data_IF_951493731266
#
_entry.id   IF_951493731266
#
_cell.length_a   1.000
_cell.length_b   1.000
_cell.length_c   1.000
_cell.angle_alpha   90.00
_cell.angle_beta   90.00
_cell.angle_gamma   90.00
#
_symmetry.space_group_name_H-M   'P 1'
#
loop_
_entity.id
_entity.type
_entity.pdbx_description
1 polymer ?
#
# COMPACT_ATOMS: atom_id res chain seq x y z
N UNK A 1 10.41 -7.96 17.84
CA UNK A 1 10.29 -7.07 17.10
C UNK A 1 9.23 -6.23 16.65
N UNK A 2 7.97 -6.56 16.74
CA UNK A 2 7.02 -5.65 16.56
C UNK A 2 7.02 -4.18 16.63
N UNK A 3 6.24 -3.79 16.49
CA UNK A 3 6.82 -2.12 17.07
C UNK A 3 8.04 -1.15 16.81
N UNK A 4 8.90 -2.38 16.12
CA UNK A 4 10.25 -1.02 16.06
C UNK A 4 10.16 -0.55 14.82
N UNK A 5 10.15 0.69 14.62
CA UNK A 5 10.43 1.32 13.26
C UNK A 5 12.20 1.78 13.21
N UNK A 6 12.96 1.74 11.96
CA UNK A 6 14.14 2.58 11.72
C UNK A 6 13.48 4.11 11.16
N UNK A 7 14.24 5.05 11.75
CA UNK A 7 13.68 6.43 11.65
C UNK A 7 15.33 7.29 11.68
N UNK A 8 14.93 8.25 10.82
CA UNK A 8 15.99 9.34 10.40
C UNK A 8 15.75 10.16 11.46
N UNK A 9 17.03 10.37 12.12
CA UNK A 9 17.46 11.30 13.04
C UNK A 9 17.50 12.48 12.42
N UNK A 10 17.10 13.65 12.89
CA UNK A 10 17.28 15.21 11.98
C UNK A 10 18.45 15.53 12.99
N UNK A 11 19.02 16.83 12.31
CA UNK A 11 20.09 17.70 13.21
C UNK A 11 20.18 18.06 14.52
N UNK A 12 18.57 18.25 14.50
CA UNK A 12 17.89 18.64 15.83
C UNK A 12 16.84 17.60 17.06
N UNK A 13 17.92 16.29 16.39
CA UNK A 13 17.62 15.33 17.50
C UNK A 13 16.28 14.70 16.78
N UNK A 14 15.15 15.14 16.16
CA UNK A 14 13.92 14.69 15.86
C UNK A 14 13.92 13.02 14.93
N UNK A 15 12.97 12.41 15.48
CA UNK A 15 13.35 11.18 15.00
C UNK A 15 11.97 10.88 13.84
N UNK A 16 12.24 10.51 12.61
CA UNK A 16 10.91 10.44 11.87
C UNK A 16 11.09 9.25 10.84
N UNK A 17 10.12 8.43 11.24
CA UNK A 17 9.92 7.08 10.82
C UNK A 17 10.22 6.67 9.31
N UNK A 18 10.96 5.86 9.14
CA UNK A 18 11.59 6.11 7.78
C UNK A 18 10.21 4.58 6.85
N UNK A 19 9.88 5.15 5.87
CA UNK A 19 8.26 4.35 5.15
C UNK A 19 8.63 3.17 4.01
N UNK A 20 9.65 3.71 3.79
CA UNK A 20 10.81 2.13 3.28
C UNK A 20 11.49 1.49 3.76
N UNK A 21 11.11 0.75 5.12
CA UNK A 21 12.12 0.04 5.98
C UNK A 21 11.39 -1.13 6.92
N UNK A 22 11.93 -1.86 7.17
CA UNK A 22 11.46 -3.34 7.77
C UNK A 22 12.71 -3.76 8.96
N UNK A 23 11.73 -4.14 10.10
CA UNK A 23 12.69 -5.37 10.82
C UNK A 23 12.39 -6.65 10.63
N UNK A 24 13.02 -7.77 10.52
CA UNK A 24 12.69 -8.93 10.70
C UNK A 24 13.88 -9.47 11.03
N UNK A 25 13.62 -10.80 11.84
CA UNK A 25 14.46 -11.54 11.80
C UNK A 25 15.67 -11.10 12.75
N UNK A 26 15.80 -9.86 13.47
CA UNK A 26 17.13 -9.10 14.17
C UNK A 26 17.62 -8.16 13.07
N UNK A 27 17.36 -8.31 11.97
CA UNK A 27 17.61 -7.21 10.71
C UNK A 27 16.90 -5.85 10.78
N UNK A 28 17.65 -4.62 10.61
CA UNK A 28 16.69 -3.87 9.78
C UNK A 28 16.78 -3.22 8.14
N UNK A 29 16.38 -3.66 7.69
CA UNK A 29 16.18 -3.18 6.22
C UNK A 29 15.70 -1.58 5.69
N UNK A 30 16.34 -1.01 5.29
CA UNK A 30 16.23 0.14 4.25
C UNK A 30 16.86 0.43 3.75
N UNK A 31 15.63 1.61 2.87
CA UNK A 31 16.06 2.98 1.81
C UNK A 31 16.59 3.80 2.18
N UNK A 32 18.11 3.87 2.18
CA UNK A 32 18.44 5.84 2.53
C UNK A 32 18.30 6.63 0.68
N UNK A 33 17.96 7.91 0.94
CA UNK A 33 18.42 8.98 -0.19
C UNK A 33 20.20 9.13 -0.05
N UNK A 34 20.53 8.59 0.91
CA UNK A 34 22.52 8.67 1.23
C UNK A 34 22.91 8.73 2.54
N UNK A 35 23.81 9.22 2.78
CA UNK A 35 24.43 9.26 3.99
C UNK A 35 22.88 9.67 5.10
N UNK A 36 22.80 9.20 6.59
CA UNK A 36 22.15 9.59 7.00
C UNK A 36 22.48 8.85 8.64
N UNK A 37 21.59 9.11 9.93
CA UNK A 37 21.96 8.89 11.16
C UNK A 37 20.44 8.25 11.00
N UNK A 38 20.53 6.87 11.66
CA UNK A 38 19.24 6.02 11.48
C UNK A 38 19.32 5.53 13.39
N UNK A 39 18.46 5.89 13.52
CA UNK A 39 17.52 5.16 14.86
C UNK A 39 16.98 4.28 15.27
N UNK A 40 16.61 3.09 15.61
CA UNK A 40 15.30 2.38 16.02
C UNK A 40 14.54 3.24 16.99
N UNK A 41 12.99 2.96 16.45
CA UNK A 41 12.13 4.09 17.60
C UNK A 41 11.16 3.23 17.81
N UNK A 42 10.38 3.12 19.21
CA UNK A 42 8.91 2.32 19.17
C UNK A 42 7.86 3.14 18.53
N UNK A 43 7.44 2.73 17.74
CA UNK A 43 6.11 3.40 16.48
C UNK A 43 4.78 2.52 16.92
N UNK A 44 4.83 2.08 17.90
CA UNK A 44 3.60 1.36 18.27
C UNK A 44 2.06 1.69 18.74
N UNK A 45 1.67 2.26 17.70
CA UNK A 45 -0.09 2.85 17.49
C UNK A 45 -0.89 1.12 17.48
N UNK A 46 -1.40 1.55 18.57
CA UNK A 46 -2.23 0.12 19.02
C UNK A 46 -3.82 1.19 18.74
N UNK A 47 -4.55 -0.08 18.10
CA UNK A 47 -6.53 0.44 18.17
C UNK A 47 -7.15 -0.19 18.67
N UNK A 48 -8.24 -0.03 19.27
CA UNK A 48 -9.26 -0.46 19.96
C UNK A 48 -10.33 -1.86 19.55
N UNK A 49 -9.77 -1.62 17.97
CA UNK A 49 -10.68 -2.44 17.19
C UNK A 49 -9.89 -3.39 16.37
N UNK A 50 -8.42 -3.48 17.06
CA UNK A 50 -7.40 -3.99 16.57
C UNK A 50 -6.76 -5.06 17.63
N UNK A 51 -7.68 -5.93 18.25
CA UNK A 51 -7.02 -6.57 19.36
C UNK A 51 -6.02 -7.11 18.84
N UNK A 52 -5.22 -7.62 20.20
CA UNK A 52 -3.94 -8.77 20.28
C UNK A 52 -4.26 -10.30 19.81
N UNK A 53 -3.56 -10.23 18.69
CA UNK A 53 -4.39 -11.84 17.78
C UNK A 53 -5.26 -12.02 16.81
N UNK A 54 -5.41 -10.51 16.55
CA UNK A 54 -6.13 -9.82 15.24
C UNK A 54 -5.27 -10.54 13.64
N UNK A 55 -5.83 -11.12 12.86
CA UNK A 55 -4.53 -11.59 11.97
C UNK A 55 -3.52 -10.62 11.20
N UNK A 56 -4.55 -9.50 11.27
CA UNK A 56 -3.53 -8.30 10.63
C UNK A 56 -2.89 -7.29 11.64
N UNK A 57 -2.75 -7.46 12.52
CA UNK A 57 -2.70 -6.51 13.82
C UNK A 57 -1.53 -6.07 13.91
N UNK A 58 0.02 -6.80 13.22
CA UNK A 58 1.25 -6.64 12.60
C UNK A 58 1.22 -5.58 11.85
N UNK A 59 1.01 -5.89 10.54
CA UNK A 59 0.89 -5.06 9.49
C UNK A 59 0.12 -4.05 9.46
N UNK A 60 -1.27 -3.87 10.80
CA UNK A 60 -1.52 -2.85 10.83
C UNK A 60 -1.05 -1.60 11.31
N UNK A 61 -0.25 -2.16 12.36
CA UNK A 61 1.12 -1.95 12.96
C UNK A 61 1.97 -0.97 12.43
N UNK A 62 2.64 -2.06 11.32
CA UNK A 62 3.61 -1.57 10.34
C UNK A 62 2.92 0.33 9.59
N UNK A 63 1.92 -0.12 9.05
CA UNK A 63 1.41 0.98 8.24
C UNK A 63 1.27 2.01 9.02
N UNK A 64 0.59 1.94 10.36
CA UNK A 64 0.18 3.15 10.90
C UNK A 64 1.38 3.54 11.49
N UNK A 65 2.25 2.93 12.20
CA UNK A 65 3.50 3.66 12.58
C UNK A 65 4.39 4.35 11.51
N UNK A 66 4.04 3.99 10.33
CA UNK A 66 5.07 4.65 9.19
C UNK A 66 4.12 6.15 8.20
N UNK A 67 3.27 6.04 9.26
CA UNK A 67 2.08 7.03 8.75
C UNK A 67 0.99 6.59 7.51
N UNK A 68 1.71 5.36 6.57
CA UNK A 68 1.33 4.86 5.45
C UNK A 68 -0.33 4.65 5.36
N UNK A 69 -0.99 4.24 6.60
CA UNK A 69 -1.93 4.40 6.72
C UNK A 69 -2.67 4.76 8.05
N UNK A 70 -3.83 5.85 8.43
CA UNK A 70 -3.89 6.36 9.64
C UNK A 70 -5.32 5.69 10.51
N UNK A 71 -5.26 6.15 11.40
CA UNK A 71 -6.57 5.82 12.54
C UNK A 71 -7.90 6.43 11.59
N UNK A 72 -8.87 5.85 12.07
CA UNK A 72 -10.40 6.91 11.56
C UNK A 72 -10.91 7.56 12.24
N UNK A 73 -10.31 8.00 13.35
CA UNK A 73 -10.19 8.82 14.82
C UNK A 73 -10.96 7.36 16.03
N UNK A 74 -11.21 8.33 16.81
CA UNK A 74 -11.85 7.29 17.98
C UNK A 74 -11.20 6.11 18.34
N UNK A 75 -9.76 5.98 18.42
CA UNK A 75 -8.93 5.06 18.97
C UNK A 75 -9.14 3.68 18.23
N UNK A 76 -9.70 4.39 16.64
CA UNK A 76 -9.73 2.79 15.77
C UNK A 76 -9.41 3.06 14.61
N UNK A 77 -9.20 1.65 13.88
CA UNK A 77 -8.65 1.69 12.20
C UNK A 77 -9.45 1.35 11.64
N UNK A 78 -10.65 0.43 11.50
CA UNK A 78 -11.41 0.00 10.85
C UNK A 78 -10.95 -0.50 9.92
N UNK A 79 -10.55 -1.81 10.92
CA UNK A 79 -10.02 -3.30 9.69
C UNK A 79 -10.14 -3.25 8.75
N UNK A 80 -12.27 -3.92 8.56
CA UNK A 80 -12.48 -4.68 8.39
C UNK A 80 -13.23 -3.36 6.89
N UNK A 81 -13.09 -1.95 7.34
CA UNK A 81 -13.92 -1.15 6.39
C UNK A 81 -12.49 -0.74 5.20
N UNK A 82 -13.69 -0.55 4.02
CA UNK A 82 -13.37 -0.90 2.47
C UNK A 82 -12.28 0.24 2.20
N UNK A 83 -10.83 0.53 1.42
CA UNK A 83 -10.42 1.39 1.10
C UNK A 83 -10.99 1.70 -0.20
N UNK A 84 -10.40 3.15 -0.48
CA UNK A 84 -11.05 3.89 -1.27
C UNK A 84 -9.78 3.96 -2.52
N UNK A 85 -10.40 4.26 -3.67
CA UNK A 85 -9.12 4.82 -5.29
C UNK A 85 -8.03 5.93 -4.62
N UNK A 86 -8.78 6.91 -3.94
CA UNK A 86 -7.68 7.62 -3.13
C UNK A 86 -7.22 7.51 -2.34
N UNK A 87 -7.14 6.80 -1.24
CA UNK A 87 -6.83 6.18 0.09
C UNK A 87 -5.20 5.52 -0.81
N UNK A 88 -6.47 4.85 -1.95
CA UNK A 88 -4.55 3.91 -1.84
C UNK A 88 -3.83 4.46 -2.74
N UNK A 89 -4.20 5.65 -3.84
CA UNK A 89 -2.49 6.65 -4.24
C UNK A 89 -2.41 7.25 -3.05
N UNK A 90 -2.94 7.63 -2.24
CA UNK A 90 -2.23 8.66 -1.00
C UNK A 90 -1.02 7.82 -0.27
N UNK A 91 -1.51 6.74 -0.54
CA UNK A 91 -0.61 5.80 0.80
C UNK A 91 0.69 5.19 -0.20
N UNK A 92 0.45 5.20 -1.38
CA UNK A 92 1.43 5.28 -2.52
C UNK A 92 2.47 5.96 -2.39
N UNK A 93 2.15 7.45 -3.05
CA UNK A 93 2.47 8.59 -2.75
C UNK A 93 3.20 9.00 -1.35
N UNK A 94 2.60 8.82 -0.31
CA UNK A 94 3.14 8.48 1.03
C UNK A 94 4.64 7.54 0.97
N UNK A 95 4.37 6.42 0.94
CA UNK A 95 5.26 5.95 0.48
C UNK A 95 6.74 5.77 -0.48
N UNK A 96 6.35 7.25 -1.19
CA UNK A 96 7.42 7.64 -2.14
C UNK A 96 7.83 8.93 -1.73
N UNK A 97 7.43 9.42 -0.56
CA UNK A 97 7.99 10.44 0.43
C UNK A 97 7.09 11.55 -0.34
N UNK A 98 5.76 12.00 -0.81
CA UNK A 98 5.73 12.56 -1.00
C UNK A 98 5.72 14.24 -2.28
N UNK A 99 6.34 13.04 -3.30
CA UNK A 99 6.81 13.87 -4.55
C UNK A 99 6.08 15.25 -4.97
N UNK A 100 6.49 16.30 -5.51
CA UNK A 100 6.34 17.34 -5.66
C UNK A 100 5.89 17.64 -7.06
N UNK A 101 5.16 18.66 -8.33
CA UNK A 101 5.05 19.20 -9.24
C UNK A 101 4.14 18.30 -10.24
N UNK A 102 3.73 17.27 -9.69
CA UNK A 102 2.39 16.92 -10.77
C UNK A 102 1.29 17.72 -11.04
N UNK A 103 0.89 17.93 -11.96
CA UNK A 103 -0.03 18.49 -12.24
C UNK A 103 -1.92 17.88 -12.27
N UNK A 104 -2.94 18.46 -12.27
CA UNK A 104 -4.21 17.74 -12.12
C UNK A 104 -4.43 17.10 -13.54
N UNK A 105 -4.82 16.16 -12.96
CA UNK A 105 -5.20 14.92 -14.13
C UNK A 105 -6.47 14.78 -14.46
N UNK A 106 -7.26 14.81 -13.55
CA UNK A 106 -8.81 14.19 -13.38
C UNK A 106 -9.52 15.05 -13.43
N UNK A 107 -11.32 14.90 -14.58
CA UNK A 107 -12.44 16.14 -13.93
C UNK A 107 -12.69 16.11 -12.76
N UNK A 108 -13.20 14.68 -12.08
CA UNK A 108 -13.38 14.80 -10.92
C UNK A 108 -12.63 14.61 -9.55
N UNK A 109 -11.96 15.40 -9.84
CA UNK A 109 -10.56 15.50 -8.53
C UNK A 109 -10.75 16.91 -8.12
N UNK A 110 -11.07 17.77 -7.56
CA UNK A 110 -10.68 19.19 -7.04
C UNK A 110 -9.64 19.11 -6.35
N UNK A 111 -9.01 20.34 -6.80
CA UNK A 111 -7.39 21.33 -6.50
C UNK A 111 -7.26 20.65 -4.78
N UNK A 112 -8.35 21.18 -4.15
CA UNK A 112 -8.25 21.44 -2.70
C UNK A 112 -8.83 19.86 -1.91
N UNK A 113 -9.09 18.92 -2.86
CA UNK A 113 -8.90 18.14 -2.37
C UNK A 113 -7.68 17.15 -2.09
N UNK A 114 -8.01 16.46 -0.27
CA UNK A 114 -6.73 15.63 0.25
C UNK A 114 -5.87 14.86 -0.47
N UNK A 115 -6.44 14.33 -1.53
CA UNK A 115 -5.70 12.94 -2.21
C UNK A 115 -5.56 13.85 -3.43
N UNK A 116 -5.79 15.18 -3.81
CA UNK A 116 -5.57 15.66 -5.28
C UNK A 116 -3.75 15.35 -6.12
N UNK A 117 -2.76 15.65 -5.07
CA UNK A 117 -1.37 15.93 -5.47
C UNK A 117 -1.13 14.15 -5.49
N UNK A 118 -1.07 13.52 -4.76
CA UNK A 118 -1.39 12.01 -4.81
C UNK A 118 -1.98 11.18 -5.75
N UNK A 119 -3.53 11.67 -6.58
CA UNK A 119 -4.10 11.33 -7.72
C UNK A 119 -3.19 12.00 -9.24
N UNK A 120 -2.93 13.04 -9.10
CA UNK A 120 -1.89 13.57 -10.12
C UNK A 120 -0.74 13.07 -10.49
N UNK A 121 0.24 12.79 -9.17
CA UNK A 121 1.18 12.17 -9.47
C UNK A 121 1.02 10.70 -9.69
N UNK A 122 0.04 9.98 -8.91
CA UNK A 122 -0.08 8.65 -9.38
C UNK A 122 -0.34 8.62 -10.69
N UNK A 123 -1.40 9.70 -11.54
CA UNK A 123 -1.43 9.40 -13.25
C UNK A 123 -0.19 10.06 -13.87
N UNK A 124 0.66 10.59 -13.53
CA UNK A 124 2.43 10.73 -14.22
C UNK A 124 2.97 10.05 -13.99
N UNK A 125 2.99 9.50 -12.77
CA UNK A 125 3.35 8.31 -12.83
C UNK A 125 2.81 7.01 -13.50
N UNK A 126 2.53 7.07 -14.25
CA UNK A 126 1.44 5.64 -14.50
C UNK A 126 0.65 4.47 -14.05
N UNK A 127 0.58 4.80 -12.36
CA UNK A 127 0.21 4.00 -11.45
C UNK A 127 -1.42 3.94 -11.45
N UNK A 128 -2.04 4.97 -12.12
CA UNK A 128 -3.48 5.06 -11.61
C UNK A 128 -4.05 5.61 -13.11
N UNK A 129 -4.88 4.81 -13.47
CA UNK A 129 -5.47 5.51 -14.83
C UNK A 129 -6.89 5.68 -14.39
N UNK A 130 -7.33 6.75 -15.44
CA UNK A 130 -8.39 7.16 -14.68
C UNK A 130 -9.81 5.95 -15.23
N UNK A 131 -10.75 6.03 -14.53
CA UNK A 131 -12.02 5.05 -15.33
C UNK A 131 -12.61 5.19 -16.75
N UNK A 132 -13.81 5.79 -16.54
CA UNK A 132 -14.55 6.56 -18.02
C UNK A 132 -14.53 7.79 -17.87
N UNK A 133 -14.57 8.48 -19.25
CA UNK A 133 -14.56 10.11 -19.22
C UNK A 133 -13.66 11.27 -18.57
N UNK A 134 -12.30 10.75 -18.29
CA UNK A 134 -11.41 11.50 -17.88
C UNK A 134 -11.36 11.55 -16.21
N UNK A 135 -12.14 11.15 -15.64
CA UNK A 135 -12.77 10.64 -14.07
C UNK A 135 -11.68 9.96 -13.21
N UNK A 136 -11.16 9.85 -12.17
CA UNK A 136 -10.56 8.97 -10.99
C UNK A 136 -11.55 8.17 -10.27
N UNK A 137 -12.37 8.15 -10.32
CA UNK A 137 -13.45 7.81 -8.72
C UNK A 137 -12.88 7.90 -7.58
N UNK A 138 -12.64 9.14 -7.08
CA UNK A 138 -11.64 8.87 -5.94
C UNK A 138 -12.48 7.91 -4.30
N UNK A 139 -13.72 8.04 -4.34
CA UNK A 139 -14.50 7.47 -3.50
C UNK A 139 -15.09 6.32 -3.60
N UNK A 140 -14.87 5.91 -4.90
CA UNK A 140 -15.17 4.75 -5.20
C UNK A 140 -14.02 3.54 -4.48
N UNK A 141 -14.74 2.34 -4.16
CA UNK A 141 -14.41 1.45 -3.17
C UNK A 141 -12.92 0.61 -3.81
N UNK A 142 -11.70 0.38 -4.04
CA UNK A 142 -10.91 -0.56 -4.86
C UNK A 142 -11.20 -2.00 -4.85
N UNK A 143 -10.88 -2.97 -5.74
CA UNK A 143 -11.47 -4.08 -5.98
C UNK A 143 -9.72 -5.02 -6.12
N UNK A 144 -9.99 -6.11 -5.66
CA UNK A 144 -8.53 -6.58 -5.11
C UNK A 144 -7.70 -6.55 -6.73
N UNK A 145 -8.75 -6.99 -7.72
CA UNK A 145 -7.90 -6.69 -8.63
C UNK A 145 -7.71 -5.26 -9.48
N UNK A 146 -8.46 -3.97 -8.82
CA UNK A 146 -7.52 -2.73 -9.25
C UNK A 146 -6.37 -2.38 -8.19
N UNK A 147 -6.33 -3.25 -7.06
CA UNK A 147 -5.38 -3.02 -6.51
C UNK A 147 -3.99 -3.64 -6.98
N UNK A 148 -4.09 -4.90 -7.18
CA UNK A 148 -3.20 -5.32 -8.00
C UNK A 148 -2.68 -4.45 -9.14
N UNK A 149 -3.40 -4.25 -9.67
CA UNK A 149 -3.15 -3.33 -11.26
C UNK A 149 -2.25 -1.99 -10.64
N UNK A 150 -2.60 -1.36 -9.90
CA UNK A 150 -1.89 -0.34 -8.98
C UNK A 150 -0.46 -0.52 -8.44
N UNK A 151 -0.56 -1.52 -8.12
CA UNK A 151 0.97 -2.10 -7.16
C UNK A 151 1.51 -2.77 -7.88
N UNK A 152 1.12 -3.10 -9.28
CA UNK A 152 2.06 -3.85 -10.37
C UNK A 152 2.65 -2.60 -11.34
N UNK A 153 1.73 -1.74 -11.55
CA UNK A 153 2.84 -0.60 -12.40
C UNK A 153 3.36 0.35 -11.32
N UNK A 154 3.17 0.64 -10.16
CA UNK A 154 3.78 0.89 -9.10
C UNK A 154 5.05 0.19 -8.69
N UNK A 155 5.20 -0.88 -8.94
CA UNK A 155 6.46 -1.83 -8.69
C UNK A 155 7.27 -1.70 -10.15
N UNK A 156 6.80 -1.70 -11.12
CA UNK A 156 7.57 -0.85 -12.26
C UNK A 156 8.18 0.40 -12.36
N UNK A 157 7.24 1.26 -11.52
CA UNK A 157 7.55 2.59 -11.56
C UNK A 157 9.01 2.83 -10.35
N UNK A 158 9.04 1.65 -9.37
CA UNK A 158 9.97 1.76 -8.31
C UNK A 158 10.94 1.17 -8.45
N UNK A 159 10.97 0.24 -10.00
CA UNK A 159 12.18 -0.47 -10.47
C UNK A 159 12.38 -1.75 -9.78
N UNK A 160 11.13 -2.11 -9.30
CA UNK A 160 10.84 -3.92 -8.94
C UNK A 160 10.93 -4.61 -9.74
N UNK A 161 11.23 -6.11 -9.84
CA UNK A 161 11.21 -7.05 -10.84
C UNK A 161 9.82 -7.41 -10.85
N UNK A 162 9.09 -7.16 -11.83
CA UNK A 162 7.55 -7.86 -12.71
C UNK A 162 7.36 -9.14 -13.26
N UNK A 163 8.03 -9.83 -13.35
CA UNK A 163 8.23 -10.85 -14.25
C UNK A 163 7.94 -12.00 -13.70
N UNK A 164 7.51 -12.31 -12.08
CA UNK A 164 7.13 -13.42 -11.57
C UNK A 164 5.63 -13.55 -12.09
N UNK A 165 5.49 -14.89 -12.44
CA UNK A 165 4.11 -15.15 -12.61
C UNK A 165 3.58 -16.73 -11.86
N UNK A 166 2.45 -16.64 -11.52
CA UNK A 166 1.52 -17.76 -11.02
C UNK A 166 0.53 -17.79 -11.44
N UNK A 167 -0.15 -19.14 -11.92
CA UNK A 167 -1.34 -19.06 -12.51
C UNK A 167 -2.50 -18.92 -11.55
N UNK A 168 -3.57 -18.34 -12.36
CA UNK A 168 -4.51 -17.89 -11.49
C UNK A 168 -5.36 -19.15 -11.66
N UNK A 169 -5.28 -20.16 -12.68
CA UNK A 169 -6.11 -21.32 -12.30
C UNK A 169 -6.03 -21.85 -11.13
N UNK A 170 -5.20 -21.67 -10.40
CA UNK A 170 -5.22 -22.34 -8.58
C UNK A 170 -6.23 -22.18 -7.95
N UNK A 171 -7.16 -20.62 -8.49
CA UNK A 171 -8.33 -20.29 -7.70
C UNK A 171 -9.28 -20.56 -8.24
N UNK A 172 -10.18 -20.64 -7.24
CA UNK A 172 -11.91 -21.66 -7.94
C UNK A 172 -12.89 -20.56 -8.98
N UNK A 173 -12.42 -19.11 -8.21
CA UNK A 173 -12.65 -17.84 -9.20
C UNK A 173 -11.84 -16.95 -10.23
N UNK A 174 -10.60 -17.94 -10.55
CA UNK A 174 -9.18 -17.17 -10.81
C UNK A 174 -10.03 -16.44 -12.44
N UNK A 175 -10.93 -17.19 -13.41
CA UNK A 175 -11.33 -16.75 -14.63
C UNK A 175 -12.66 -15.39 -14.46
N UNK A 176 -12.96 -15.36 -13.04
CA UNK A 176 -13.77 -14.54 -12.94
C UNK A 176 -13.07 -12.60 -13.38
N UNK A 177 -11.89 -12.55 -13.17
CA UNK A 177 -10.83 -11.72 -13.84
C UNK A 177 -10.93 -10.98 -14.66
N UNK A 178 -11.17 -9.60 -14.63
CA UNK A 178 -10.95 -8.66 -15.78
C UNK A 178 -9.77 -8.94 -16.38
N UNK A 179 -10.19 -9.00 -18.44
CA UNK A 179 -8.61 -9.60 -18.85
C UNK A 179 -7.62 -8.52 -18.68
N UNK A 180 -7.72 -7.37 -18.23
CA UNK A 180 -6.42 -6.66 -18.06
C UNK A 180 -5.58 -6.69 -16.53
N UNK A 181 -6.35 -7.46 -15.52
CA UNK A 181 -5.98 -7.45 -14.56
C UNK A 181 -4.90 -8.96 -14.53
N UNK A 182 -5.09 -9.76 -15.44
CA UNK A 182 -4.40 -11.22 -15.05
C UNK A 182 -3.25 -10.99 -14.77
N UNK A 183 -2.23 -10.24 -15.59
CA UNK A 183 -1.02 -9.99 -15.60
C UNK A 183 -0.56 -9.45 -14.09
N UNK A 184 -0.87 -8.25 -13.86
CA UNK A 184 -1.06 -7.75 -12.28
C UNK A 184 -1.41 -9.06 -10.96
N UNK A 185 -2.25 -9.55 -11.23
CA UNK A 185 -2.89 -10.94 -10.20
C UNK A 185 -2.00 -11.63 -9.74
N UNK A 186 -2.05 -12.33 -11.14
CA UNK A 186 -0.40 -13.73 -11.28
C UNK A 186 1.04 -12.93 -10.73
N UNK A 187 1.29 -11.88 -11.14
CA UNK A 187 2.76 -10.80 -10.23
C UNK A 187 2.34 -11.22 -9.04
N UNK A 188 1.15 -10.41 -8.47
CA UNK A 188 0.67 -10.23 -6.78
C UNK A 188 0.71 -11.80 -6.14
N UNK A 189 0.34 -12.64 -7.09
CA UNK A 189 0.35 -13.30 -6.12
C UNK A 189 1.43 -13.84 -6.44
N UNK A 190 2.57 -14.25 -7.31
CA UNK A 190 3.82 -14.86 -7.54
C UNK A 190 4.73 -14.28 -6.49
N UNK A 191 4.70 -13.08 -6.25
CA UNK A 191 5.31 -12.03 -5.71
C UNK A 191 4.62 -12.64 -3.76
N UNK A 192 4.30 -12.81 -3.29
CA UNK A 192 3.36 -13.03 -1.96
C UNK A 192 2.23 -11.56 -1.74
N UNK A 193 2.58 -10.62 -2.37
CA UNK A 193 1.85 -9.58 -2.31
C UNK A 193 0.26 -9.58 -1.92
N UNK A 194 -0.72 -10.42 -2.86
CA UNK A 194 -1.72 -11.22 -2.33
C UNK A 194 -1.34 -12.30 -2.28
N UNK A 195 -2.64 -13.14 -1.84
CA UNK A 195 -2.76 -14.36 -1.22
C UNK A 195 -4.62 -14.27 -1.23
N UNK A 196 -5.03 -16.06 -1.48
CA UNK A 196 -6.07 -16.42 -1.68
C UNK A 196 -7.03 -15.93 -0.46
N UNK A 197 -8.23 -16.14 -0.92
CA UNK A 197 -8.92 -16.15 0.56
C UNK A 197 -9.65 -17.49 0.80
N UNK A 198 -10.32 -17.82 2.09
CA UNK A 198 -10.59 -19.24 2.32
C UNK A 198 -11.46 -19.76 1.49
N UNK A 199 -11.75 -21.20 1.41
CA UNK A 199 -11.90 -21.76 0.14
C UNK A 199 -11.37 -21.86 -0.90
N UNK A 200 -10.00 -21.45 -1.41
CA UNK A 200 -9.37 -20.91 -2.51
C UNK A 200 -9.71 -20.45 -3.30
N UNK A 201 -10.33 -19.20 -2.93
CA UNK A 201 -10.80 -18.00 -3.79
C UNK A 201 -9.89 -17.02 -3.89
N UNK A 202 -9.52 -15.98 -5.05
CA UNK A 202 -9.30 -15.08 -5.46
C UNK A 202 -9.75 -13.99 -5.20
N UNK A 203 -10.95 -13.92 -5.48
CA UNK A 203 -12.28 -12.88 -5.45
C UNK A 203 -11.90 -11.38 -5.98
N UNK A 204 -11.46 -11.52 -6.86
CA UNK A 204 -10.87 -10.11 -7.97
C UNK A 204 -11.63 -8.97 -8.00
N UNK A 205 -12.72 -9.38 -8.22
CA UNK A 205 -13.89 -8.07 -8.27
C UNK A 205 -14.69 -7.61 -6.63
N UNK A 206 -14.09 -8.60 -6.11
CA UNK A 206 -14.30 -7.72 -3.94
C UNK A 206 -13.19 -7.02 -3.96
N UNK A 207 -14.15 -5.91 -3.04
CA UNK A 207 -13.35 -5.46 -2.47
C UNK A 207 -11.73 -5.27 -1.23
N UNK A 208 -10.96 -4.31 -1.71
CA UNK A 208 -9.70 -4.82 -0.20
C UNK A 208 -9.78 -4.05 0.83
N UNK A 209 -10.35 -4.49 2.02
CA UNK A 209 -10.06 -4.13 3.71
C UNK A 209 -8.93 -3.40 3.88
N UNK A 210 -8.69 -2.47 4.80
CA UNK A 210 -7.83 -1.55 5.17
C UNK A 210 -6.65 -2.44 5.89
N UNK A 211 -7.44 -3.33 6.59
CA UNK A 211 -6.54 -4.95 6.86
C UNK A 211 -5.83 -5.40 5.89
N UNK A 212 -6.14 -5.95 4.81
CA UNK A 212 -5.67 -6.41 4.05
C UNK A 212 -4.83 -5.41 2.94
N UNK A 213 -4.95 -4.38 3.61
CA UNK A 213 -3.98 -3.27 2.14
C UNK A 213 -3.29 -3.12 3.40
N UNK A 214 -3.02 -2.88 4.54
CA UNK A 214 -2.23 -2.60 5.43
C UNK A 214 -0.98 -4.10 5.04
N UNK A 215 -1.77 -5.58 5.09
CA UNK A 215 -0.73 -6.64 4.91
C UNK A 215 -0.08 -6.27 4.05
N UNK A 216 -0.50 -6.02 2.69
CA UNK A 216 -0.13 -5.68 1.39
C UNK A 216 0.99 -4.79 1.37
N UNK A 217 0.58 -3.84 1.81
CA UNK A 217 2.09 -2.42 2.22
C UNK A 217 3.36 -2.91 2.52
N UNK A 218 3.26 -3.73 3.95
CA UNK A 218 4.22 -4.33 4.54
C UNK A 218 5.48 -5.12 3.86
N UNK A 219 4.25 -6.21 3.01
CA UNK A 219 5.39 -7.39 2.21
C UNK A 219 5.78 -6.23 0.76
N UNK A 220 5.14 -5.50 0.26
CA UNK A 220 5.88 -4.63 -0.69
C UNK A 220 6.65 -4.28 -0.20
N UNK A 221 6.81 -2.89 0.92
CA UNK A 221 7.87 -2.83 1.45
C UNK A 221 9.06 -4.04 1.52
N UNK A 222 8.86 -4.92 2.13
CA UNK A 222 9.93 -6.26 1.97
C UNK A 222 10.19 -6.36 1.28
N UNK A 223 9.33 -6.27 -0.22
CA UNK A 223 10.04 -6.68 -1.71
C UNK A 223 11.05 -5.40 -1.72
N UNK A 224 11.11 -4.07 -1.76
CA UNK A 224 11.65 -2.84 -1.90
C UNK A 224 13.28 -3.02 -1.24
N UNK A 225 12.77 -3.73 -0.12
CA UNK A 225 13.92 -3.24 1.17
C UNK A 225 14.98 -4.63 1.07
N UNK A 226 14.51 -6.04 0.47
CA UNK A 226 15.35 -6.85 0.44
C UNK A 226 16.32 -7.43 -0.56
#
# INVERSE_FOLDING_TARGET
>A
EAGLVPALVGADGAATPLEKSLVADGTAYLLLPGSASVALIRGAETFADVPDGYWGAEAVAFAASRGLLQGVGGDRFDPDGVLTRAMLVTVLYRLEGQPEGAEAAFSDVAVEAWYASAAAWAAEAGIANGVSGGAFAPERSITRQELAAMLYRYAGYAGLDTSARQPLTAFADGAERAGWAEEALSWALATGLLTGKDGGRLDPAGNASRAEVAAVLERLVGLMVR
#
